data_IF_686199583258
#
_entry.id   IF_686199583258
#
_cell.length_a   1.000
_cell.length_b   1.000
_cell.length_c   1.000
_cell.angle_alpha   90.00
_cell.angle_beta   90.00
_cell.angle_gamma   90.00
#
_symmetry.space_group_name_H-M   'P 1'
#
loop_
_entity.id
_entity.type
_entity.pdbx_description
1 polymer ?
#
# COMPACT_ATOMS: atom_id res chain seq x y z
N UNK A 1 -18.83 -10.96 5.29
CA UNK A 1 -17.86 -10.02 5.12
C UNK A 1 -18.45 -8.59 4.70
N UNK A 2 -17.84 -7.03 5.35
CA UNK A 2 -18.62 -5.66 4.87
C UNK A 2 -17.38 -5.12 3.66
N UNK A 3 -17.50 -5.75 2.25
CA UNK A 3 -15.95 -5.25 1.55
C UNK A 3 -15.71 -4.20 1.97
N UNK A 4 -16.66 -2.68 1.64
CA UNK A 4 -16.26 -1.42 1.56
C UNK A 4 -15.24 -1.10 3.11
N UNK A 5 -16.19 -1.90 4.24
CA UNK A 5 -15.39 -1.44 5.39
C UNK A 5 -14.14 -1.90 5.75
N UNK A 6 -13.99 -3.03 5.10
CA UNK A 6 -12.43 -3.90 5.01
C UNK A 6 -11.56 -2.30 4.34
N UNK A 7 -11.80 -2.51 3.25
CA UNK A 7 -10.80 -1.57 2.00
C UNK A 7 -10.72 -0.31 2.58
N UNK A 8 -11.81 0.27 3.01
CA UNK A 8 -11.71 1.95 3.71
C UNK A 8 -10.63 1.61 5.07
N UNK A 9 -11.46 0.77 5.57
CA UNK A 9 -10.61 0.45 7.11
C UNK A 9 -8.74 0.01 6.61
N UNK A 10 -8.57 -0.84 5.77
CA UNK A 10 -7.26 -0.88 4.75
C UNK A 10 -6.30 0.58 4.78
N UNK A 11 -7.28 1.41 3.82
CA UNK A 11 -7.00 2.42 3.37
C UNK A 11 -6.33 3.60 5.10
N UNK A 12 -7.63 3.39 5.91
CA UNK A 12 -7.29 4.61 6.66
C UNK A 12 -6.10 3.84 7.30
N UNK A 13 -6.15 2.66 7.99
CA UNK A 13 -5.01 2.37 9.21
C UNK A 13 -3.46 2.82 7.97
N UNK A 14 -3.14 2.45 7.16
CA UNK A 14 -2.17 2.52 6.29
C UNK A 14 -1.92 4.17 6.16
N UNK A 15 -3.03 4.56 5.55
CA UNK A 15 -2.67 6.18 6.19
C UNK A 15 -2.28 6.98 7.32
N UNK A 16 -2.80 6.12 8.27
CA UNK A 16 -2.36 6.80 9.71
C UNK A 16 -1.36 6.41 10.02
N UNK A 17 -0.59 5.52 9.70
CA UNK A 17 0.61 5.02 10.00
C UNK A 17 1.70 5.60 9.34
N UNK A 18 1.46 5.75 7.80
CA UNK A 18 2.60 5.97 7.07
C UNK A 18 2.58 8.15 7.43
N UNK A 19 1.64 8.35 7.76
CA UNK A 19 1.14 9.80 7.51
C UNK A 19 0.36 10.50 6.88
N UNK A 20 -0.29 10.90 6.93
CA UNK A 20 -1.15 12.16 6.13
C UNK A 20 -0.57 12.90 5.30
N UNK A 21 -0.08 13.45 5.84
CA UNK A 21 1.44 14.46 5.18
C UNK A 21 2.54 13.84 4.64
N UNK A 22 2.76 12.44 4.37
CA UNK A 22 3.77 11.73 3.77
C UNK A 22 3.87 11.92 2.45
N UNK A 23 2.60 12.08 1.71
CA UNK A 23 1.71 12.05 0.13
C UNK A 23 0.72 13.90 0.29
N UNK A 24 0.95 14.31 -0.67
CA UNK A 24 0.00 15.35 -1.15
C UNK A 24 -1.62 14.97 -1.64
N UNK A 25 -1.47 13.65 -2.51
CA UNK A 25 -2.49 13.32 -2.44
C UNK A 25 -2.76 11.92 -1.91
N UNK A 26 -3.71 11.16 -1.72
CA UNK A 26 -4.10 10.13 -1.14
C UNK A 26 -5.52 9.40 -1.54
N UNK A 27 -5.40 8.51 -2.63
CA UNK A 27 -7.15 8.04 -2.94
C UNK A 27 -7.17 6.90 -2.87
N UNK A 28 -8.35 6.14 -3.02
CA UNK A 28 -8.98 4.94 -3.36
C UNK A 28 -8.94 4.73 -5.07
N UNK A 29 -8.81 6.09 -5.93
CA UNK A 29 -9.12 5.73 -7.42
C UNK A 29 -8.08 6.20 -7.88
N UNK A 30 -7.73 4.93 -8.29
CA UNK A 30 -6.24 4.87 -8.97
C UNK A 30 -6.20 5.99 -10.16
N UNK A 31 -5.33 6.53 -10.53
CA UNK A 31 -5.04 7.99 -11.94
C UNK A 31 -3.74 7.20 -12.44
N UNK A 32 -3.61 7.36 -13.51
CA UNK A 32 -2.30 6.95 -14.36
C UNK A 32 -1.48 7.26 -14.34
N UNK A 33 0.19 7.24 -13.81
CA UNK A 33 0.88 8.25 -13.27
C UNK A 33 0.97 9.36 -14.01
N UNK A 34 1.02 9.70 -15.83
CA UNK A 34 0.62 10.62 -16.48
C UNK A 34 -0.10 11.81 -16.36
N UNK A 35 -1.01 11.53 -15.72
CA UNK A 35 -2.20 12.21 -15.23
C UNK A 35 -2.38 12.58 -13.63
N UNK A 36 -1.05 12.49 -12.91
CA UNK A 36 -0.52 12.93 -11.54
C UNK A 36 0.43 13.77 -11.89
N UNK A 37 0.35 15.66 -11.87
CA UNK A 37 1.57 16.18 -11.99
C UNK A 37 2.31 16.46 -11.11
N UNK A 38 3.69 16.72 -10.95
CA UNK A 38 4.26 16.54 -9.81
C UNK A 38 4.44 16.99 -8.64
N UNK A 39 3.01 18.54 -8.75
CA UNK A 39 2.43 19.53 -7.45
C UNK A 39 1.31 18.48 -7.07
N UNK A 40 1.22 17.68 -7.62
CA UNK A 40 0.16 16.58 -6.80
C UNK A 40 0.78 15.27 -5.90
N UNK A 41 2.32 15.24 -6.08
CA UNK A 41 3.43 14.23 -5.43
C UNK A 41 3.96 14.74 -4.63
N UNK A 42 4.31 13.89 -3.54
CA UNK A 42 3.94 12.35 -3.77
C UNK A 42 2.27 11.81 -3.81
N UNK A 43 2.58 10.98 -4.50
CA UNK A 43 0.86 10.63 -4.53
C UNK A 43 0.42 9.06 -4.31
N UNK A 44 -0.14 8.81 -3.06
CA UNK A 44 -0.71 7.45 -3.27
C UNK A 44 -2.00 6.99 -3.72
N UNK A 45 -2.19 5.35 -3.82
CA UNK A 45 -3.24 5.51 -4.10
C UNK A 45 -3.45 3.85 -3.84
N UNK A 46 -4.59 3.22 -3.93
CA UNK A 46 -5.34 2.30 -3.39
C UNK A 46 -5.94 1.56 -4.81
N UNK A 47 -5.69 0.34 -4.99
CA UNK A 47 -6.60 -0.31 -5.88
C UNK A 47 -6.52 -1.38 -5.77
N UNK A 48 -8.11 -2.58 -5.74
CA UNK A 48 -8.63 -3.28 -5.33
C UNK A 48 -7.58 -4.30 -6.84
N UNK A 49 -7.93 -5.70 -6.42
CA UNK A 49 -7.11 -6.32 -7.43
C UNK A 49 -7.74 -7.52 -7.71
N UNK A 50 -8.41 -8.27 -6.48
CA UNK A 50 -9.21 -9.45 -6.98
C UNK A 50 -9.59 -9.78 -5.95
N UNK A 51 -10.65 -11.21 -5.55
CA UNK A 51 -10.81 -11.55 -3.86
C UNK A 51 -11.10 -13.46 -4.03
N UNK A 52 -10.37 -13.81 -2.87
CA UNK A 52 -10.55 -15.40 -3.58
C UNK A 52 -10.76 -15.93 -2.12
N UNK A 53 -12.21 -16.78 -1.96
CA UNK A 53 -13.05 -17.65 -1.14
C UNK A 53 -11.85 -18.35 -0.92
N UNK A 54 -11.57 -18.60 0.59
CA UNK A 54 -11.09 -19.81 0.83
C UNK A 54 -11.88 -20.38 2.20
N UNK A 55 -11.29 -22.07 2.62
CA UNK A 55 -12.07 -22.39 3.62
C UNK A 55 -10.90 -23.10 4.32
N UNK A 56 -11.05 -22.63 5.61
CA UNK A 56 -9.96 -23.38 6.52
C UNK A 56 -10.63 -24.25 7.65
N UNK A 57 -11.26 -25.12 7.03
CA UNK A 57 -12.25 -26.56 7.41
C UNK A 57 -13.18 -26.04 7.94
N UNK A 58 -13.57 -25.29 8.95
CA UNK A 58 -14.29 -24.76 9.56
C UNK A 58 -15.37 -23.33 9.55
N UNK A 59 -13.62 -22.52 9.17
CA UNK A 59 -13.90 -20.90 9.03
C UNK A 59 -14.00 -20.58 7.46
N UNK A 60 -14.82 -19.87 7.02
CA UNK A 60 -14.88 -19.03 5.67
C UNK A 60 -14.38 -18.04 5.77
N UNK A 61 -13.26 -18.07 4.72
CA UNK A 61 -12.23 -16.85 4.85
C UNK A 61 -12.09 -16.18 3.44
N UNK A 62 -12.26 -14.94 3.18
CA UNK A 62 -11.74 -14.05 1.42
C UNK A 62 -10.67 -13.75 2.00
N UNK A 63 -9.72 -13.89 0.84
CA UNK A 63 -8.70 -13.38 0.37
C UNK A 63 -8.67 -12.05 -0.80
N UNK A 64 -8.35 -11.05 0.18
CA UNK A 64 -8.89 -9.94 -0.43
C UNK A 64 -7.53 -9.31 -1.19
N UNK A 65 -7.18 -8.99 -2.63
CA UNK A 65 -5.44 -8.53 -3.02
C UNK A 65 -6.09 -6.73 -2.95
N UNK A 66 -5.00 -5.94 -2.73
CA UNK A 66 -4.76 -4.41 -2.84
C UNK A 66 -3.31 -4.14 -3.89
N UNK A 67 -3.29 -3.24 -4.12
CA UNK A 67 -2.20 -2.71 -5.17
C UNK A 67 -1.99 -1.24 -4.48
N UNK A 68 -0.96 -0.86 -3.96
CA UNK A 68 -0.35 0.67 -3.96
C UNK A 68 0.14 0.92 -4.38
N UNK A 69 -0.16 2.02 -5.33
CA UNK A 69 0.58 2.71 -6.06
C UNK A 69 1.35 3.96 -5.84
N UNK A 70 2.38 3.89 -6.04
CA UNK A 70 3.04 5.42 -4.93
C UNK A 70 4.07 6.24 -6.17
N UNK A 71 3.33 7.25 -6.73
CA UNK A 71 3.92 8.74 -7.69
C UNK A 71 5.05 9.29 -6.66
N UNK A 72 6.17 9.38 -7.07
CA UNK A 72 7.10 10.71 -6.61
C UNK A 72 7.82 11.72 -7.65
N UNK A 73 8.34 12.25 -7.89
CA UNK A 73 8.79 13.29 -9.06
C UNK A 73 9.72 14.05 -8.10
N UNK A 74 11.23 13.53 -8.94
CA UNK A 74 12.56 14.30 -8.92
C UNK A 74 12.34 15.77 -8.76
N UNK A 75 13.22 16.25 -8.09
CA UNK A 75 13.56 17.59 -8.99
C UNK A 75 14.28 18.23 -9.48
N UNK A 76 14.79 18.93 -10.27
CA UNK A 76 15.69 19.54 -11.33
C UNK A 76 17.41 19.28 -10.73
N UNK A 77 17.78 19.02 -9.78
CA UNK A 77 18.91 18.84 -9.42
C UNK A 77 19.13 17.42 -9.22
N UNK A 78 20.66 17.42 -10.11
CA UNK A 78 21.46 15.79 -10.44
C UNK A 78 21.58 15.02 -9.36
N UNK A 79 22.11 15.91 -8.44
CA UNK A 79 22.34 15.08 -7.25
C UNK A 79 21.28 14.75 -6.28
N UNK A 80 20.13 14.72 -6.65
CA UNK A 80 18.93 14.44 -6.09
C UNK A 80 18.78 13.26 -6.50
N UNK A 81 18.39 11.82 -5.38
CA UNK A 81 18.48 10.55 -5.82
C UNK A 81 16.82 10.63 -5.69
N UNK A 82 16.35 10.10 -6.82
CA UNK A 82 14.58 10.48 -6.95
C UNK A 82 14.07 9.68 -6.47
N UNK A 83 14.70 8.53 -6.31
CA UNK A 83 13.97 6.97 -5.59
C UNK A 83 14.09 7.08 -3.16
N UNK A 84 14.74 8.37 -3.26
CA UNK A 84 14.77 8.92 -1.90
C UNK A 84 13.37 8.94 -1.06
N UNK A 85 13.13 9.78 -1.66
CA UNK A 85 11.27 9.93 -1.24
C UNK A 85 10.79 8.82 -1.48
N UNK A 86 10.50 7.87 -2.19
CA UNK A 86 9.71 6.74 -2.55
C UNK A 86 10.24 6.03 -1.58
N UNK A 87 11.49 5.84 -1.12
CA UNK A 87 12.20 4.72 -0.30
C UNK A 87 11.68 4.97 1.37
N UNK A 88 11.92 5.97 1.35
CA UNK A 88 10.86 6.37 2.50
C UNK A 88 9.44 6.20 2.85
N UNK A 89 8.87 6.25 1.80
CA UNK A 89 7.08 6.41 1.93
C UNK A 89 7.44 4.22 1.97
N UNK A 90 8.15 3.61 1.09
CA UNK A 90 8.10 1.68 1.69
C UNK A 90 8.18 1.40 2.59
N UNK A 91 9.45 2.37 3.25
CA UNK A 91 9.96 1.74 4.11
C UNK A 91 8.49 1.88 5.85
N UNK A 92 7.74 3.06 5.89
CA UNK A 92 6.72 3.19 6.33
C UNK A 92 5.44 2.42 6.24
N UNK A 93 4.83 2.07 4.60
CA UNK A 93 4.04 1.07 4.22
C UNK A 93 4.68 0.09 4.99
N UNK A 94 5.82 -0.67 4.80
CA UNK A 94 6.38 -1.76 5.26
C UNK A 94 5.88 -2.21 6.60
N UNK A 95 6.27 -1.59 7.45
CA UNK A 95 6.39 -1.30 8.90
C UNK A 95 5.17 -1.13 9.34
N UNK A 96 4.13 -0.64 8.91
CA UNK A 96 2.80 -0.55 8.97
C UNK A 96 2.07 -1.81 8.81
N UNK A 97 2.71 -2.99 7.72
CA UNK A 97 1.79 -3.69 7.26
C UNK A 97 2.89 -5.21 8.20
N UNK A 98 4.34 -5.02 8.98
CA UNK A 98 4.45 -5.80 9.24
C UNK A 98 4.35 -6.44 10.53
N UNK A 99 4.15 -7.41 10.93
CA UNK A 99 3.84 -8.32 12.16
C UNK A 99 4.69 -7.50 13.43
N UNK A 100 3.45 -7.15 14.29
CA UNK A 100 4.52 -6.56 15.76
C UNK A 100 4.69 -7.28 16.25
N UNK A 101 4.50 -8.53 16.64
CA UNK A 101 5.01 -9.45 17.91
C UNK A 101 5.96 -9.61 17.73
N UNK A 102 6.46 -9.49 19.28
CA UNK A 102 7.65 -9.99 19.93
C UNK A 102 7.78 -11.57 20.14
N UNK A 103 6.68 -11.72 20.35
CA UNK A 103 6.02 -13.23 21.28
C UNK A 103 5.67 -13.98 20.15
N UNK A 104 5.86 -14.35 18.61
CA UNK A 104 5.29 -15.35 18.37
C UNK A 104 3.87 -15.11 17.54
N UNK A 105 2.96 -14.09 17.38
CA UNK A 105 2.02 -13.52 16.48
C UNK A 105 2.54 -12.95 15.09
N UNK A 106 2.17 -13.27 13.90
CA UNK A 106 2.62 -13.90 13.07
C UNK A 106 1.89 -12.91 12.11
N UNK A 107 0.54 -12.46 12.72
CA UNK A 107 -0.57 -12.00 11.69
C UNK A 107 -0.74 -10.85 12.37
N UNK A 108 -0.81 -9.45 11.13
CA UNK A 108 -0.71 -8.53 11.49
C UNK A 108 -2.19 -8.38 11.04
N UNK A 109 -3.02 -7.95 11.88
CA UNK A 109 -4.10 -7.83 12.18
C UNK A 109 -5.19 -6.17 11.72
N UNK A 110 -4.23 -5.61 11.81
CA UNK A 110 -4.48 -3.70 11.90
C UNK A 110 -5.10 -3.25 12.66
N UNK A 111 -4.73 -3.84 13.96
CA UNK A 111 -5.89 -3.26 14.97
C UNK A 111 -6.90 -3.84 15.18
N UNK A 112 -7.09 -5.67 14.79
CA UNK A 112 -8.16 -6.05 15.00
C UNK A 112 -9.36 -6.17 13.60
N UNK A 113 -9.15 -5.24 12.70
CA UNK A 113 -10.14 -5.24 11.57
C UNK A 113 -9.85 -6.29 10.51
N UNK A 114 -8.94 -7.07 10.12
CA UNK A 114 -8.50 -8.28 9.74
C UNK A 114 -7.72 -9.50 10.02
N UNK A 115 -8.04 -10.72 9.42
CA UNK A 115 -7.30 -12.19 10.65
C UNK A 115 -5.65 -11.46 10.04
N UNK A 116 -5.57 -11.23 8.83
CA UNK A 116 -3.94 -10.74 8.12
C UNK A 116 -4.06 -10.07 7.29
N UNK A 117 -2.60 -9.26 7.05
CA UNK A 117 -2.22 -8.07 6.35
C UNK A 117 -1.15 -7.82 5.91
N UNK A 118 -0.24 -8.75 4.68
CA UNK A 118 1.03 -8.74 4.19
C UNK A 118 1.56 -8.25 3.16
N UNK A 119 2.13 -7.74 2.57
CA UNK A 119 3.38 -7.51 1.38
C UNK A 119 3.22 -9.00 0.51
N UNK A 120 2.70 -9.15 -0.66
CA UNK A 120 1.92 -10.35 -1.09
C UNK A 120 2.84 -10.54 -2.53
N UNK A 121 4.26 -10.72 -2.60
CA UNK A 121 4.87 -10.66 -3.57
C UNK A 121 6.25 -9.79 -3.82
N UNK A 122 6.35 -9.35 -5.22
CA UNK A 122 7.18 -8.56 -5.36
C UNK A 122 7.07 -7.37 -5.41
N UNK A 123 7.60 -6.48 -4.43
CA UNK A 123 7.28 -5.03 -4.73
C UNK A 123 8.11 -4.54 -5.76
N UNK A 124 7.51 -3.74 -6.95
CA UNK A 124 7.76 -3.08 -8.06
C UNK A 124 8.13 -1.95 -8.10
N UNK A 125 9.18 -1.10 -8.56
CA UNK A 125 9.67 -0.16 -8.57
C UNK A 125 10.78 -0.02 -10.37
N UNK A 126 9.91 1.40 -10.27
CA UNK A 126 10.51 1.70 -11.60
C UNK A 126 11.28 3.42 -11.33
N UNK A 127 12.51 3.77 -11.43
CA UNK A 127 13.05 5.14 -10.90
C UNK A 127 13.79 5.40 -12.13
N UNK A 128 13.15 6.50 -12.54
CA UNK A 128 13.91 7.08 -14.11
C UNK A 128 13.41 6.53 -15.35
N UNK A 129 12.89 5.68 -15.40
CA UNK A 129 12.28 4.73 -17.02
C UNK A 129 11.07 5.97 -17.58
N UNK A 130 10.50 6.71 -16.55
CA UNK A 130 9.23 7.12 -16.48
C UNK A 130 9.61 9.18 -16.73
N UNK A 131 10.86 9.52 -16.87
CA UNK A 131 11.58 10.61 -16.90
C UNK A 131 11.70 10.77 -15.42
N UNK A 132 11.29 12.19 -15.09
CA UNK A 132 11.34 12.54 -13.77
C UNK A 132 10.68 12.05 -12.29
N UNK A 133 9.61 11.13 -13.06
CA UNK A 133 8.74 10.30 -11.92
C UNK A 133 9.41 8.95 -11.32
N UNK A 134 9.46 8.36 -10.28
CA UNK A 134 9.59 7.17 -9.92
C UNK A 134 8.49 6.75 -9.65
N UNK A 135 8.06 5.09 -10.03
CA UNK A 135 6.77 4.77 -9.55
C UNK A 135 7.17 3.30 -8.98
N UNK A 136 6.34 3.31 -7.50
CA UNK A 136 6.56 1.95 -6.85
C UNK A 136 5.02 1.00 -6.57
N UNK A 137 4.73 0.09 -7.00
CA UNK A 137 3.38 -0.75 -6.98
C UNK A 137 3.39 -2.01 -5.74
N UNK A 138 3.03 -2.14 -4.74
CA UNK A 138 2.69 -2.57 -3.61
C UNK A 138 1.83 -3.44 -3.20
N UNK A 139 1.81 -5.16 -3.43
CA UNK A 139 0.98 -5.67 -3.45
C UNK A 139 0.74 -6.22 -2.14
N UNK A 140 -0.97 -5.87 -1.34
CA UNK A 140 -1.06 -6.48 0.12
C UNK A 140 -1.83 -7.78 -0.57
N UNK A 141 -1.69 -8.46 0.58
CA UNK A 141 -2.93 -9.91 0.40
C UNK A 141 -4.01 -9.41 1.99
N UNK A 142 -4.52 -9.37 2.35
CA UNK A 142 -5.69 -9.25 3.06
C UNK A 142 -6.57 -10.62 3.51
N UNK A 143 -6.65 -10.95 4.59
CA UNK A 143 -7.09 -12.20 5.01
C UNK A 143 -8.38 -11.75 6.04
N UNK A 144 -9.79 -11.86 5.57
CA UNK A 144 -11.03 -11.64 6.32
C UNK A 144 -11.56 -12.93 6.27
N UNK A 145 -12.47 -12.88 7.25
CA UNK A 145 -13.37 -14.00 7.69
C UNK A 145 -14.67 -13.20 7.18
N UNK A 146 -15.51 -14.58 6.82
CA UNK A 146 -16.89 -14.02 6.16
C UNK A 146 -17.90 -13.49 7.53
#
# INVERSE_FOLDING_TARGET
MNREAVYQGVYDYIRAAVGADAAVTWSRQLQHWNDVPGIRQPAIFFAQTGEELRTDGVRVLWRCGVEIYIYTTADNNADTVSATGMNRILDQITAAVMPRSIFGERDQTLGGLVVDCKIAGKIETDAGTLGRQSVAIVPLSILVEE
#
